data_IF_473167982911
#
_entry.id   IF_473167982911
#
_cell.length_a   1.000
_cell.length_b   1.000
_cell.length_c   1.000
_cell.angle_alpha   90.00
_cell.angle_beta   90.00
_cell.angle_gamma   90.00
#
_symmetry.space_group_name_H-M   'P 1'
#
loop_
_entity.id
_entity.type
_entity.pdbx_description
1 polymer ?
#
# COMPACT_ATOMS: atom_id res chain seq x y z
N UNK A 1 1.50 20.33 3.68
CA UNK A 1 0.08 20.36 4.06
C UNK A 1 -0.19 18.64 4.17
N UNK A 2 -0.53 18.22 2.75
CA UNK A 2 -0.74 16.37 3.07
C UNK A 2 0.69 15.63 3.89
N UNK A 3 0.54 14.73 4.45
CA UNK A 3 1.28 13.73 5.23
C UNK A 3 0.78 12.54 4.57
N UNK A 4 2.10 11.85 4.49
CA UNK A 4 1.43 9.91 4.95
C UNK A 4 1.16 9.52 5.91
N UNK A 5 0.01 8.66 5.81
CA UNK A 5 -0.29 8.04 7.09
C UNK A 5 0.70 7.37 7.92
N UNK A 6 0.51 7.28 8.69
CA UNK A 6 1.37 6.50 9.93
C UNK A 6 0.91 5.61 11.05
N UNK A 7 1.50 4.58 10.57
CA UNK A 7 1.13 3.13 11.53
C UNK A 7 1.30 3.45 12.65
N UNK A 8 0.84 3.25 13.33
CA UNK A 8 0.34 3.46 14.92
C UNK A 8 -0.57 2.46 15.96
N UNK A 9 -0.40 2.75 17.44
CA UNK A 9 -1.79 1.47 17.89
C UNK A 9 -2.95 2.29 17.64
N UNK A 10 -3.99 1.40 17.03
CA UNK A 10 -5.42 2.04 17.14
C UNK A 10 -5.68 3.25 18.13
N UNK A 11 -5.69 2.12 19.87
CA UNK A 11 -5.77 2.50 21.24
C UNK A 11 -5.15 4.02 21.50
N UNK A 12 -3.86 3.98 21.17
CA UNK A 12 -3.17 5.10 21.49
C UNK A 12 -1.97 5.69 20.14
N UNK A 13 -2.60 6.24 19.22
CA UNK A 13 -1.27 7.01 18.11
C UNK A 13 -0.23 7.50 18.74
N UNK A 14 0.35 7.57 19.41
CA UNK A 14 1.73 7.85 20.05
C UNK A 14 2.64 6.76 20.23
N UNK A 15 1.71 5.66 20.77
CA UNK A 15 2.18 4.17 19.87
C UNK A 15 2.76 3.80 18.61
N UNK A 16 4.15 3.51 18.23
CA UNK A 16 4.57 3.50 17.10
C UNK A 16 5.17 2.13 16.74
N UNK A 17 4.85 0.80 16.10
CA UNK A 17 5.08 -0.12 15.78
C UNK A 17 6.66 -0.01 15.78
N UNK A 18 7.48 -1.10 16.52
CA UNK A 18 8.82 -1.51 16.71
C UNK A 18 9.49 -1.24 14.84
N UNK A 19 10.56 -0.90 15.07
CA UNK A 19 11.31 -0.45 13.85
C UNK A 19 12.89 -1.33 13.45
N UNK A 20 13.47 -0.95 12.89
CA UNK A 20 15.05 -1.50 13.19
C UNK A 20 16.09 -0.21 13.19
N UNK A 21 16.12 -0.01 14.13
CA UNK A 21 16.85 0.95 14.20
C UNK A 21 18.67 1.07 13.70
N UNK A 22 18.81 0.18 13.36
CA UNK A 22 20.12 -0.09 12.65
C UNK A 22 19.52 0.08 11.25
N UNK A 23 19.09 -1.16 10.63
CA UNK A 23 18.60 -0.64 9.14
C UNK A 23 17.56 -0.46 8.63
N UNK A 24 16.50 0.54 9.50
CA UNK A 24 15.89 0.85 8.99
C UNK A 24 14.74 0.34 8.30
N UNK A 25 13.53 0.77 7.84
CA UNK A 25 12.51 -0.62 7.42
C UNK A 25 12.21 -0.46 5.86
N UNK A 26 12.15 -1.54 5.06
CA UNK A 26 11.40 -1.39 3.50
C UNK A 26 11.25 -0.42 3.09
N UNK A 27 10.36 0.18 3.31
CA UNK A 27 9.72 1.73 3.17
C UNK A 27 10.64 2.71 3.01
N UNK A 28 11.96 2.92 3.59
CA UNK A 28 12.98 3.60 3.84
C UNK A 28 13.75 3.11 2.66
N UNK A 29 14.28 1.80 2.18
CA UNK A 29 15.08 1.01 1.22
C UNK A 29 14.35 1.20 0.15
N UNK A 30 13.57 1.36 -0.10
CA UNK A 30 12.61 1.43 -1.75
C UNK A 30 11.55 2.57 -1.40
N UNK A 31 12.51 3.89 -1.11
CA UNK A 31 11.92 5.22 -1.19
C UNK A 31 12.09 5.49 -2.95
N UNK A 32 11.19 6.68 -3.21
CA UNK A 32 11.46 7.34 -4.44
C UNK A 32 12.55 8.00 -4.85
N UNK A 33 13.21 8.65 -3.93
CA UNK A 33 14.29 8.94 -3.81
C UNK A 33 15.37 8.07 -3.97
N UNK A 34 15.80 6.93 -4.13
CA UNK A 34 16.56 5.72 -4.24
C UNK A 34 15.95 4.82 -5.63
N UNK A 35 15.02 4.74 -5.52
CA UNK A 35 14.16 4.22 -6.77
C UNK A 35 14.24 4.54 -8.59
N UNK A 36 14.32 6.25 -7.80
CA UNK A 36 14.67 6.74 -9.32
C UNK A 36 16.09 6.96 -9.73
N UNK A 37 16.83 6.41 -9.14
CA UNK A 37 18.52 6.38 -9.36
C UNK A 37 18.34 5.11 -10.45
N UNK A 38 16.98 3.86 -10.33
CA UNK A 38 17.07 2.76 -11.15
C UNK A 38 16.02 3.08 -12.39
N UNK A 39 15.61 4.35 -12.23
CA UNK A 39 14.14 4.55 -13.22
C UNK A 39 12.81 3.94 -12.83
N UNK A 40 12.44 3.75 -11.65
CA UNK A 40 11.87 2.70 -11.28
C UNK A 40 11.11 4.15 -10.07
N UNK A 41 9.78 4.00 -10.24
CA UNK A 41 8.91 4.53 -9.50
C UNK A 41 7.56 3.68 -8.39
N UNK A 42 7.67 3.77 -7.15
CA UNK A 42 7.36 2.87 -5.94
C UNK A 42 5.88 3.78 -6.02
N UNK A 43 4.55 3.09 -5.73
CA UNK A 43 3.36 3.83 -5.40
C UNK A 43 2.84 3.23 -4.42
N UNK A 44 2.14 3.46 -3.32
CA UNK A 44 1.21 2.76 -2.53
C UNK A 44 0.00 3.22 -2.63
N UNK A 45 -1.06 2.00 -2.67
CA UNK A 45 -2.36 2.65 -3.21
C UNK A 45 -3.10 1.56 -2.25
N UNK A 46 -3.93 1.70 -2.11
CA UNK A 46 -5.36 1.08 -1.63
C UNK A 46 -6.80 0.81 -2.74
N UNK A 47 -6.61 -0.49 -2.57
CA UNK A 47 -7.76 -1.18 -3.19
C UNK A 47 -8.85 -1.99 -3.07
N UNK A 48 -9.35 -2.60 -4.32
CA UNK A 48 -10.98 -3.14 -3.70
C UNK A 48 -10.92 -4.69 -4.67
N UNK A 49 -11.30 -5.41 -3.77
CA UNK A 49 -12.17 -6.88 -4.33
C UNK A 49 -13.58 -6.93 -4.02
N UNK A 50 -13.77 -7.53 -5.07
CA UNK A 50 -15.63 -7.64 -5.22
C UNK A 50 -15.82 -9.16 -4.29
N UNK A 51 -16.07 -8.83 -3.39
CA UNK A 51 -16.24 -10.45 -2.59
C UNK A 51 -16.79 -11.24 -3.37
N UNK A 52 -17.95 -10.58 -3.57
CA UNK A 52 -19.27 -11.18 -4.30
C UNK A 52 -19.50 -11.77 -5.51
N UNK A 53 -18.30 -11.42 -6.31
CA UNK A 53 -18.18 -11.72 -7.72
C UNK A 53 -17.81 -13.61 -7.49
N UNK A 54 -17.76 -14.26 -8.46
CA UNK A 54 -17.15 -15.48 -8.81
C UNK A 54 -16.85 -16.12 -9.96
N UNK A 55 -15.59 -15.57 -10.14
CA UNK A 55 -14.34 -15.99 -9.05
C UNK A 55 -14.46 -14.02 -8.26
N UNK A 56 -13.62 -13.99 -7.36
CA UNK A 56 -13.57 -13.40 -6.58
C UNK A 56 -12.86 -11.93 -7.82
N UNK A 57 -12.91 -10.74 -8.13
CA UNK A 57 -12.40 -9.65 -8.91
C UNK A 57 -12.09 -8.58 -8.31
N UNK A 58 -11.18 -7.45 -9.14
CA UNK A 58 -10.27 -6.50 -8.95
C UNK A 58 -12.09 -5.30 -9.07
N UNK A 59 -12.24 -4.98 -8.09
CA UNK A 59 -13.17 -3.30 -8.36
C UNK A 59 -12.03 -2.73 -8.98
N UNK A 60 -12.54 -2.04 -10.25
CA UNK A 60 -11.39 -0.96 -10.93
C UNK A 60 -10.78 0.57 -10.44
N UNK A 61 -10.91 0.31 -9.12
CA UNK A 61 -11.23 1.44 -8.50
C UNK A 61 -9.86 1.65 -6.90
N UNK A 62 -9.05 2.43 -7.51
CA UNK A 62 -7.74 3.15 -6.42
C UNK A 62 -8.12 3.73 -6.01
N UNK A 63 -7.56 3.26 -4.73
CA UNK A 63 -7.39 4.96 -3.83
C UNK A 63 -5.75 5.33 -3.32
N UNK A 64 -5.31 6.65 -3.12
CA UNK A 64 -4.17 6.96 -2.24
C UNK A 64 -4.35 7.84 -1.07
N UNK A 65 -4.32 7.33 -0.15
CA UNK A 65 -4.26 7.99 1.23
C UNK A 65 -3.51 9.29 1.63
N UNK A 66 -3.72 9.83 1.99
CA UNK A 66 -3.02 11.30 2.72
C UNK A 66 -4.09 11.37 3.60
N UNK A 67 -2.69 12.31 4.95
CA UNK A 67 -3.56 12.96 5.80
C UNK A 67 -3.77 14.71 5.97
N UNK A 68 -4.09 15.39 6.08
CA UNK A 68 -3.72 16.77 6.58
C UNK A 68 -2.94 16.80 7.62
N UNK A 69 -1.99 17.97 7.34
CA UNK A 69 -1.09 18.05 8.93
C UNK A 69 -2.29 18.70 10.02
N UNK A 70 -1.60 18.68 10.98
CA UNK A 70 -2.15 19.21 12.12
C UNK A 70 -3.00 20.53 11.85
N UNK A 71 -3.99 20.83 12.38
CA UNK A 71 -4.52 22.26 12.77
C UNK A 71 -4.78 22.79 10.90
N UNK A 72 -4.27 21.61 9.81
CA UNK A 72 -4.84 22.13 9.11
C UNK A 72 -6.60 21.58 8.49
N UNK A 73 -7.61 22.08 7.62
CA UNK A 73 -8.90 21.75 7.55
C UNK A 73 -9.01 21.84 5.93
N UNK A 74 -10.31 20.97 5.55
CA UNK A 74 -10.59 21.03 4.41
C UNK A 74 -10.39 22.25 3.75
N UNK A 75 -11.03 23.24 4.22
CA UNK A 75 -11.01 24.54 3.43
C UNK A 75 -9.74 25.07 2.74
N UNK A 76 -8.83 24.78 3.63
CA UNK A 76 -7.19 25.52 3.68
C UNK A 76 -7.09 24.23 1.99
N UNK A 77 -7.24 22.80 1.90
CA UNK A 77 -6.78 22.44 1.47
C UNK A 77 -7.72 22.80 -0.07
N UNK A 78 -8.78 22.50 -0.62
CA UNK A 78 -9.54 23.32 -1.41
C UNK A 78 -9.80 24.48 -2.02
N UNK A 79 -8.44 25.29 -1.54
CA UNK A 79 -8.19 26.56 -2.20
C UNK A 79 -7.10 26.15 -2.97
N UNK A 80 -6.69 25.38 -3.30
CA UNK A 80 -6.14 24.90 -4.46
C UNK A 80 -5.59 23.63 -4.27
N UNK A 81 -6.77 22.24 -4.63
CA UNK A 81 -6.44 21.14 -4.36
C UNK A 81 -5.08 19.97 -5.07
N UNK A 82 -4.80 21.15 -6.77
CA UNK A 82 -4.27 20.81 -7.58
C UNK A 82 -2.70 21.17 -7.11
N UNK A 83 -2.25 22.31 -6.92
CA UNK A 83 -1.12 22.61 -6.04
C UNK A 83 -0.60 21.73 -4.90
N UNK A 84 -1.58 21.28 -4.30
CA UNK A 84 -1.52 20.74 -3.05
C UNK A 84 -0.73 19.35 -3.20
N UNK A 85 -1.72 18.60 -4.38
CA UNK A 85 -1.45 17.74 -4.64
C UNK A 85 0.15 17.07 -5.65
N UNK A 86 0.53 18.40 -6.68
CA UNK A 86 1.35 18.79 -7.37
C UNK A 86 2.83 18.96 -6.19
N UNK A 87 2.48 19.73 -5.13
CA UNK A 87 3.52 19.88 -4.02
C UNK A 87 3.56 18.48 -3.37
N UNK A 88 3.00 17.62 -3.26
CA UNK A 88 3.36 16.38 -2.29
C UNK A 88 3.53 15.42 -3.47
N UNK A 89 3.11 15.01 -4.53
CA UNK A 89 3.76 14.10 -5.29
C UNK A 89 4.77 14.09 -6.32
N UNK A 90 4.52 15.64 -7.04
CA UNK A 90 5.26 16.22 -7.89
C UNK A 90 4.79 15.64 -9.19
N UNK A 91 4.65 16.39 -10.34
CA UNK A 91 4.31 16.31 -11.87
C UNK A 91 4.59 14.83 -12.30
N UNK A 92 5.85 14.02 -12.01
CA UNK A 92 6.52 12.33 -12.75
C UNK A 92 5.53 11.80 -11.97
N UNK A 93 5.11 11.98 -10.57
CA UNK A 93 4.29 11.10 -9.87
C UNK A 93 2.80 11.14 -10.89
N UNK A 94 2.64 12.30 -10.58
CA UNK A 94 0.94 11.97 -11.24
C UNK A 94 0.53 11.61 -12.52
N UNK A 95 1.93 12.12 -13.42
CA UNK A 95 1.76 11.79 -14.95
C UNK A 95 1.84 10.39 -14.87
N UNK A 96 2.55 9.86 -14.27
CA UNK A 96 2.49 8.36 -14.10
C UNK A 96 2.00 7.25 -13.38
N UNK A 97 0.88 7.86 -12.62
CA UNK A 97 -0.48 7.57 -11.62
C UNK A 97 -1.48 7.52 -13.09
N UNK A 98 -1.61 8.53 -13.61
CA UNK A 98 -2.55 8.55 -14.59
C UNK A 98 -2.34 7.45 -15.95
N UNK A 99 -1.36 7.41 -16.31
CA UNK A 99 -0.39 6.47 -17.49
C UNK A 99 -1.10 5.02 -17.30
N UNK A 100 -0.20 4.71 -15.89
CA UNK A 100 -1.11 3.56 -15.51
C UNK A 100 -2.67 3.15 -15.24
N UNK A 101 -2.97 4.19 -14.76
CA UNK A 101 -4.88 3.73 -14.26
C UNK A 101 -5.68 3.84 -15.57
N UNK A 102 -5.31 4.85 -16.72
CA UNK A 102 -5.65 4.57 -18.15
C UNK A 102 -5.08 3.41 -18.66
N UNK A 103 -4.15 3.14 -18.69
CA UNK A 103 -3.30 1.92 -19.65
C UNK A 103 -4.35 0.51 -18.50
N UNK A 104 -4.51 0.46 -17.42
CA UNK A 104 -5.00 -0.32 -16.60
C UNK A 104 -6.45 -0.23 -16.92
N UNK A 105 -7.27 0.67 -16.77
CA UNK A 105 -8.69 0.56 -17.44
C UNK A 105 -8.98 1.22 -15.23
N UNK A 106 -7.97 1.57 -14.63
CA UNK A 106 -8.72 1.40 -13.31
C UNK A 106 -8.99 3.41 -13.13
N UNK A 107 -9.88 3.78 -12.06
CA UNK A 107 -10.06 4.60 -11.77
C UNK A 107 -9.19 5.06 -10.40
N UNK A 108 -8.76 6.53 -10.61
CA UNK A 108 -7.78 7.17 -9.03
C UNK A 108 -8.50 7.94 -8.68
N UNK A 109 -8.84 8.38 -7.27
CA UNK A 109 -8.73 9.10 -6.50
C UNK A 109 -7.74 9.35 -5.18
N UNK A 110 -7.71 10.31 -4.39
CA UNK A 110 -6.82 10.95 -3.39
C UNK A 110 -7.74 11.02 -2.47
N UNK A 111 -7.48 10.25 -1.14
CA UNK A 111 -8.68 10.56 0.01
C UNK A 111 -7.73 11.01 0.98
N UNK A 112 -8.18 12.23 1.46
CA UNK A 112 -7.69 13.28 2.38
C UNK A 112 -8.54 13.27 3.28
N UNK A 113 -7.47 12.76 4.34
CA UNK A 113 -7.97 12.83 5.74
C UNK A 113 -7.75 13.85 6.28
N UNK A 114 -8.78 14.56 7.33
CA UNK A 114 -8.46 15.30 8.87
C UNK A 114 -8.25 13.83 9.82
N UNK A 115 -7.15 13.69 9.72
CA UNK A 115 -7.56 12.72 11.30
C UNK A 115 -7.50 12.70 12.43
N UNK A 116 -7.59 14.19 12.92
CA UNK A 116 -8.43 14.75 14.34
C UNK A 116 -10.04 14.87 13.88
N UNK A 117 -10.56 14.79 13.35
CA UNK A 117 -11.88 14.51 13.26
C UNK A 117 -12.42 13.56 14.79
N UNK A 118 -13.44 13.43 15.11
CA UNK A 118 -14.11 12.68 15.77
C UNK A 118 -15.12 11.53 14.49
N UNK A 119 -14.42 10.78 14.35
CA UNK A 119 -14.88 9.71 13.48
C UNK A 119 -15.98 8.78 14.19
N UNK A 120 -16.01 8.98 14.98
CA UNK A 120 -17.96 7.96 15.34
C UNK A 120 -19.20 9.47 15.48
N UNK A 121 -18.65 10.63 15.01
CA UNK A 121 -19.81 11.15 14.30
C UNK A 121 -20.38 11.03 12.95
N UNK A 122 -21.81 10.80 12.53
CA UNK A 122 -21.89 10.98 11.17
C UNK A 122 -21.87 12.07 10.68
N UNK A 123 -21.79 13.43 11.00
CA UNK A 123 -21.41 14.75 10.21
C UNK A 123 -19.99 14.68 9.97
N UNK A 124 -19.22 13.55 10.37
CA UNK A 124 -17.72 13.52 10.11
C UNK A 124 -17.17 13.39 8.61
N UNK A 125 -16.59 14.23 8.07
CA UNK A 125 -16.23 14.49 6.54
C UNK A 125 -14.82 13.88 5.70
N UNK A 126 -15.06 13.40 4.70
CA UNK A 126 -13.71 12.87 3.93
C UNK A 126 -13.70 13.61 2.32
N UNK A 127 -12.46 14.56 2.17
CA UNK A 127 -12.36 14.59 1.02
C UNK A 127 -11.70 13.70 0.11
N UNK A 128 -12.43 13.15 -0.80
CA UNK A 128 -12.26 12.57 -2.37
C UNK A 128 -11.72 13.56 -2.99
N UNK A 129 -10.71 13.22 -3.70
CA UNK A 129 -10.42 14.03 -4.88
C UNK A 129 -9.97 13.28 -6.29
N UNK A 130 -10.82 12.80 -7.05
CA UNK A 130 -11.16 12.43 -8.21
C UNK A 130 -9.73 12.83 -9.34
N UNK A 131 -8.91 12.00 -9.42
CA UNK A 131 -8.26 12.14 -10.98
C UNK A 131 -8.60 11.30 -12.17
N UNK A 132 -8.83 12.75 -13.37
CA UNK A 132 -9.02 12.73 -14.38
C UNK A 132 -8.23 12.81 -15.36
N UNK A 133 -8.23 12.17 -16.67
CA UNK A 133 -6.85 12.26 -17.87
C UNK A 133 -5.19 12.76 -16.66
N UNK A 134 -4.78 13.32 -16.77
CA UNK A 134 -3.17 14.01 -16.68
C UNK A 134 -3.24 14.56 -15.74
N UNK A 135 -3.90 15.33 -15.18
CA UNK A 135 -4.07 17.10 -13.98
C UNK A 135 -5.04 17.70 -13.88
N UNK A 136 -6.06 16.94 -14.02
CA UNK A 136 -7.50 17.39 -13.59
C UNK A 136 -8.24 16.50 -12.28
N UNK A 137 -8.39 17.40 -11.42
CA UNK A 137 -8.78 17.21 -9.94
C UNK A 137 -9.95 17.48 -9.58
N UNK A 138 -11.07 16.73 -9.33
CA UNK A 138 -12.10 17.06 -8.79
C UNK A 138 -12.43 16.75 -7.70
N UNK A 139 -12.25 17.78 -6.13
CA UNK A 139 -12.70 17.21 -5.26
C UNK A 139 -13.75 17.34 -4.74
N UNK A 140 -14.11 16.27 -3.50
CA UNK A 140 -15.55 16.56 -3.12
C UNK A 140 -15.84 16.08 -1.65
N UNK A 141 -15.97 16.88 -1.18
CA UNK A 141 -16.32 16.61 0.64
C UNK A 141 -17.85 15.87 0.62
N UNK A 142 -17.61 14.49 1.37
CA UNK A 142 -18.73 13.62 1.58
C UNK A 142 -18.71 12.76 3.07
N UNK A 143 -19.63 12.57 3.46
CA UNK A 143 -19.88 12.33 4.67
C UNK A 143 -19.46 11.02 5.22
N UNK A 144 -18.82 11.05 6.50
CA UNK A 144 -18.74 9.43 6.59
C UNK A 144 -19.58 8.12 6.22
N UNK A 145 -20.87 8.78 6.15
CA UNK A 145 -22.13 7.64 5.70
C UNK A 145 -21.96 7.61 4.01
N UNK A 146 -21.79 8.29 3.43
CA UNK A 146 -21.10 7.46 1.90
C UNK A 146 -20.35 7.27 2.15
N UNK A 147 -19.43 7.70 2.42
CA UNK A 147 -17.58 6.67 2.20
C UNK A 147 -17.80 5.17 2.53
N UNK A 148 -18.43 5.29 3.71
CA UNK A 148 -18.99 3.40 4.13
C UNK A 148 -19.42 3.17 2.90
N UNK A 149 -20.65 3.74 2.93
CA UNK A 149 -21.43 3.10 1.18
C UNK A 149 -20.24 3.03 0.00
N UNK A 150 -19.77 4.25 0.04
CA UNK A 150 -18.91 3.58 -1.42
C UNK A 150 -17.89 1.70 -1.11
N UNK A 151 -16.92 2.54 0.41
CA UNK A 151 -16.40 1.14 0.95
C UNK A 151 -17.42 -0.36 0.09
N UNK A 152 -18.16 -0.30 1.20
CA UNK A 152 -19.31 -1.72 0.27
C UNK A 152 -19.54 -1.70 -0.57
N UNK A 153 -19.82 -0.53 -1.48
CA UNK A 153 -20.28 -1.04 -2.94
C UNK A 153 -18.79 -1.23 -3.51
N UNK A 154 -17.82 -1.23 -3.16
CA UNK A 154 -16.67 -1.55 -3.94
C UNK A 154 -16.03 -2.86 -3.40
N UNK A 155 -16.50 -2.74 -2.60
CA UNK A 155 -16.11 -4.19 -1.74
C UNK A 155 -16.96 -5.36 -2.16
N UNK A 156 -18.00 -5.33 -3.02
CA UNK A 156 -19.06 -6.12 -3.46
C UNK A 156 -19.83 -6.54 -2.10
N UNK A 157 -20.50 -5.63 -1.06
CA UNK A 157 -21.01 -5.81 -0.13
C UNK A 157 -20.43 -5.62 0.95
N UNK A 158 -20.81 -5.91 2.43
CA UNK A 158 -20.43 -5.61 3.90
C UNK A 158 -18.93 -6.50 4.12
N UNK A 159 -18.16 -6.00 4.49
CA UNK A 159 -16.66 -6.93 4.91
C UNK A 159 -16.11 -6.55 6.72
N UNK A 160 -15.84 -7.30 6.79
CA UNK A 160 -15.60 -6.76 8.65
C UNK A 160 -14.27 -7.77 8.86
N UNK A 161 -13.66 -7.63 9.78
CA UNK A 161 -12.37 -8.17 10.06
C UNK A 161 -12.13 -9.02 11.46
N UNK A 162 -13.59 -8.86 12.18
CA UNK A 162 -13.87 -9.72 13.19
C UNK A 162 -13.94 -8.51 14.19
N UNK A 163 -14.59 -9.09 15.65
CA UNK A 163 -15.25 -7.95 16.16
C UNK A 163 -13.80 -7.49 16.93
N UNK A 164 -12.02 -7.91 17.01
CA UNK A 164 -11.05 -7.27 17.58
C UNK A 164 -10.72 -6.33 16.41
N UNK A 165 -11.37 -5.81 15.62
CA UNK A 165 -10.69 -4.55 14.72
C UNK A 165 -9.37 -4.70 14.62
N UNK A 166 -8.54 -3.61 13.77
CA UNK A 166 -7.42 -3.55 13.73
C UNK A 166 -6.55 -2.80 15.61
N UNK A 167 -5.31 -3.97 15.54
CA UNK A 167 -4.60 -3.41 16.53
C UNK A 167 -3.48 -1.90 16.18
N UNK A 168 -2.89 -1.80 15.02
CA UNK A 168 -2.53 -1.20 14.41
C UNK A 168 -3.52 -0.53 13.15
N UNK A 169 -3.52 0.36 12.83
CA UNK A 169 -3.69 1.61 11.76
C UNK A 169 -3.36 2.72 11.01
N UNK A 170 -2.85 3.36 9.81
CA UNK A 170 -2.43 4.44 9.51
C UNK A 170 -3.27 5.61 9.44
N UNK A 171 -4.49 5.68 10.06
CA UNK A 171 -5.39 6.72 10.55
C UNK A 171 -6.06 6.17 11.39
N UNK A 172 -6.68 7.18 12.19
CA UNK A 172 -7.76 6.91 13.61
C UNK A 172 -9.29 6.72 12.53
N UNK A 173 -9.18 7.12 11.07
CA UNK A 173 -10.89 6.45 10.12
C UNK A 173 -10.49 5.03 10.14
N UNK A 174 -9.26 4.47 9.42
CA UNK A 174 -8.82 3.11 9.80
C UNK A 174 -9.52 2.18 10.78
N UNK A 175 -8.57 2.57 11.42
CA UNK A 175 -9.13 2.09 13.52
C UNK A 175 -10.51 2.17 13.67
N UNK A 176 -11.50 3.04 13.06
CA UNK A 176 -12.97 3.17 13.89
C UNK A 176 -13.66 2.42 12.41
N UNK A 177 -13.09 2.22 11.90
CA UNK A 177 -14.06 1.55 10.30
C UNK A 177 -13.26 -0.36 10.42
N UNK A 178 -12.29 -0.27 11.18
CA UNK A 178 -12.13 -1.87 11.66
C UNK A 178 -12.78 -2.27 12.52
N UNK A 179 -13.94 -2.18 13.03
CA UNK A 179 -14.71 -2.39 14.17
C UNK A 179 -16.52 -2.20 13.26
N UNK A 180 -16.49 -1.87 12.01
CA UNK A 180 -17.62 -1.76 11.14
C UNK A 180 -17.48 -2.82 10.02
N UNK A 181 -18.69 -3.08 9.17
CA UNK A 181 -18.83 -3.75 7.77
C UNK A 181 -18.75 -2.85 7.08
N UNK A 182 -17.94 -2.02 6.88
CA UNK A 182 -16.72 -0.99 6.03
C UNK A 182 -15.25 -0.68 5.83
N UNK A 183 -15.15 -2.35 6.34
CA UNK A 183 -13.60 -2.52 6.52
C UNK A 183 -12.81 -1.52 4.99
N UNK A 184 -11.78 -0.91 5.69
CA UNK A 184 -11.32 0.20 4.68
C UNK A 184 -10.68 -0.69 3.86
N UNK A 185 -10.70 -0.34 2.03
CA UNK A 185 -9.68 -1.29 1.23
C UNK A 185 -8.79 -1.79 1.49
N UNK A 186 -8.14 -3.01 1.08
CA UNK A 186 -6.36 -3.61 0.62
C UNK A 186 -5.42 -2.72 0.69
N UNK A 187 -4.37 -2.81 1.79
CA UNK A 187 -3.01 -1.65 1.42
C UNK A 187 -1.96 -2.58 0.65
N UNK A 188 -1.87 -2.15 -0.40
CA UNK A 188 -0.41 -2.52 -1.25
C UNK A 188 0.69 -2.03 -0.64
N UNK A 189 1.58 -2.77 -0.21
CA UNK A 189 2.66 -1.58 0.70
C UNK A 189 3.69 -1.06 -0.35
N UNK A 190 3.52 -1.70 -1.79
CA UNK A 190 4.03 -0.76 -2.90
C UNK A 190 4.04 -1.41 -4.39
N UNK A 191 3.48 -0.56 -5.19
CA UNK A 191 3.33 -1.13 -6.40
C UNK A 191 4.75 -0.75 -7.15
N UNK A 192 5.28 -1.23 -7.92
CA UNK A 192 6.60 -0.63 -8.81
C UNK A 192 5.90 -0.55 -10.19
N UNK A 193 6.58 0.83 -10.68
CA UNK A 193 6.63 1.15 -12.18
C UNK A 193 7.96 1.36 -13.10
N UNK A 194 8.18 1.00 -14.14
CA UNK A 194 9.11 1.21 -14.59
C UNK A 194 9.07 3.08 -15.59
N UNK A 195 9.74 3.75 -15.69
CA UNK A 195 10.07 4.94 -16.68
C UNK A 195 8.53 5.07 -17.34
N UNK A 196 8.09 4.26 -18.34
CA UNK A 196 7.11 4.16 -18.97
C UNK A 196 5.60 3.72 -18.59
N UNK A 197 5.81 3.94 -17.06
CA UNK A 197 4.53 3.64 -16.08
C UNK A 197 3.90 2.29 -15.93
N UNK A 198 4.78 1.25 -17.12
CA UNK A 198 4.38 -0.27 -16.71
C UNK A 198 4.74 -1.05 -15.32
N UNK A 199 3.54 -1.81 -15.09
CA UNK A 199 4.22 -2.10 -13.93
C UNK A 199 4.95 -3.52 -14.03
N UNK A 200 6.05 -3.35 -12.88
CA UNK A 200 7.43 -4.50 -12.76
C UNK A 200 6.77 -5.28 -12.01
N UNK A 201 6.70 -4.62 -10.44
CA UNK A 201 6.40 -5.74 -9.16
C UNK A 201 5.25 -5.63 -8.32
N UNK A 202 5.31 -5.90 -7.70
CA UNK A 202 4.03 -5.75 -6.12
C UNK A 202 5.41 -6.58 -4.83
N UNK A 203 5.60 -5.30 -3.87
CA UNK A 203 6.15 -5.86 -3.13
C UNK A 203 5.29 -6.06 -1.44
N UNK A 204 5.44 -6.65 -0.76
CA UNK A 204 4.58 -7.30 0.30
C UNK A 204 5.60 -6.95 1.73
N UNK A 205 5.51 -6.11 2.55
CA UNK A 205 6.79 -6.20 3.90
C UNK A 205 5.64 -6.68 4.50
N UNK A 206 6.38 -7.74 5.52
CA UNK A 206 6.11 -8.73 6.29
C UNK A 206 7.67 -8.25 7.59
N UNK A 207 6.92 -7.56 8.40
CA UNK A 207 7.50 -7.13 9.58
C UNK A 207 7.71 -8.45 10.71
N UNK A 208 8.74 -8.78 11.30
CA UNK A 208 9.20 -10.38 12.03
C UNK A 208 9.70 -9.19 13.21
N UNK A 209 8.84 -9.66 14.47
CA UNK A 209 9.08 -8.75 15.81
C UNK A 209 9.41 -10.08 16.71
N UNK A 210 10.08 -11.53 16.43
CA UNK A 210 10.56 -12.09 17.58
C UNK A 210 12.21 -12.25 16.64
N UNK A 211 13.32 -12.65 18.04
CA UNK A 211 14.25 -12.75 17.64
C UNK A 211 14.73 -13.35 17.00
N UNK A 212 13.90 -14.52 16.27
CA UNK A 212 14.46 -15.81 15.31
C UNK A 212 14.92 -15.23 14.38
N UNK A 213 15.95 -15.64 13.66
CA UNK A 213 16.36 -15.76 12.62
C UNK A 213 15.14 -15.35 11.13
N UNK A 214 15.28 -14.51 10.53
CA UNK A 214 14.15 -14.09 9.41
C UNK A 214 14.58 -15.32 8.74
N UNK A 215 15.10 -16.04 8.28
CA UNK A 215 15.48 -17.20 7.61
C UNK A 215 14.35 -18.22 7.52
N UNK A 216 13.93 -17.95 9.04
CA UNK A 216 12.65 -19.08 9.45
C UNK A 216 11.24 -18.31 8.79
N UNK A 217 11.47 -17.26 8.36
CA UNK A 217 10.21 -16.84 8.11
C UNK A 217 9.98 -17.29 6.67
N UNK A 218 8.89 -17.58 6.08
CA UNK A 218 8.08 -17.91 4.89
C UNK A 218 6.97 -17.71 4.50
N UNK A 219 6.61 -17.38 3.36
CA UNK A 219 5.23 -17.30 2.77
C UNK A 219 4.18 -18.45 4.34
N UNK A 220 4.79 -19.91 4.01
CA UNK A 220 4.13 -21.05 4.51
C UNK A 220 3.40 -20.36 5.80
N UNK A 221 4.18 -19.95 6.74
CA UNK A 221 3.51 -19.41 7.91
C UNK A 221 2.40 -18.34 8.22
N UNK A 222 2.02 -17.80 6.60
CA UNK A 222 1.19 -16.45 6.68
C UNK A 222 -0.07 -16.78 5.69
N UNK A 223 0.20 -18.09 4.95
CA UNK A 223 -0.62 -18.07 3.74
C UNK A 223 -0.41 -19.83 4.03
N UNK A 224 -2.29 -20.52 3.78
CA UNK A 224 -3.29 -19.48 3.56
C UNK A 224 -4.09 -18.89 4.89
N UNK A 225 -3.26 -19.17 5.70
CA UNK A 225 -3.75 -19.00 7.25
C UNK A 225 -2.65 -18.14 7.93
N UNK A 226 -2.58 -17.33 8.59
CA UNK A 226 -3.76 -15.98 9.24
C UNK A 226 -4.50 -15.22 8.04
N UNK A 227 -3.05 -14.98 7.25
CA UNK A 227 -3.19 -13.68 6.30
C UNK A 227 -3.90 -13.94 4.33
N UNK A 228 -4.30 -15.15 4.97
CA UNK A 228 -5.05 -15.54 3.09
C UNK A 228 -5.89 -14.54 2.56
N UNK A 229 -6.67 -13.67 3.07
CA UNK A 229 -7.47 -12.50 2.48
C UNK A 229 -6.09 -11.41 2.18
N UNK A 230 -4.89 -11.69 2.51
CA UNK A 230 -4.64 -10.04 2.53
C UNK A 230 -3.32 -10.92 1.10
N UNK A 231 -2.96 -11.56 1.30
CA UNK A 231 -2.36 -12.69 0.13
C UNK A 231 -3.00 -12.74 -1.56
N UNK A 232 -4.64 -12.84 -1.29
CA UNK A 232 -5.37 -13.50 -2.19
C UNK A 232 -5.87 -12.10 -2.93
N UNK A 233 -5.74 -11.02 -1.83
CA UNK A 233 -5.99 -9.82 -2.54
C UNK A 233 -4.83 -9.23 -3.64
N UNK A 234 -3.76 -9.26 -3.47
CA UNK A 234 -2.47 -9.42 -3.94
C UNK A 234 -2.58 -10.33 -5.42
N UNK A 235 -2.90 -11.00 -4.81
CA UNK A 235 -3.11 -12.08 -6.38
C UNK A 235 -4.36 -11.88 -7.31
N UNK A 236 -5.44 -11.35 -6.66
CA UNK A 236 -6.42 -10.65 -7.89
C UNK A 236 -5.98 -9.69 -8.55
N UNK A 237 -5.19 -8.80 -7.90
CA UNK A 237 -4.56 -7.22 -8.53
C UNK A 237 -3.10 -8.09 -9.81
N UNK A 238 -2.84 -8.57 -9.36
CA UNK A 238 -1.98 -9.19 -10.55
C UNK A 238 -2.57 -9.65 -11.39
N UNK A 239 -3.25 -10.78 -11.07
CA UNK A 239 -4.05 -11.11 -12.58
C UNK A 239 -5.23 -9.90 -13.16
N UNK A 240 -5.72 -9.42 -12.36
CA UNK A 240 -6.48 -7.74 -13.36
C UNK A 240 -5.28 -7.16 -14.07
N UNK A 241 -4.34 -7.05 -13.27
CA UNK A 241 -2.91 -6.33 -14.32
C UNK A 241 -2.38 -6.91 -15.55
N UNK A 242 -2.22 -8.36 -15.61
CA UNK A 242 -2.02 -9.21 -16.78
C UNK A 242 -3.40 -9.14 -17.80
N UNK A 243 -4.91 -9.26 -16.86
CA UNK A 243 -6.02 -9.24 -18.19
C UNK A 243 -6.27 -7.79 -18.47
N UNK A 244 -5.64 -6.40 -17.87
CA UNK A 244 -5.97 -5.60 -18.50
C UNK A 244 -4.28 -4.63 -19.21
N UNK A 245 -3.50 -4.81 -19.14
CA UNK A 245 -2.36 -4.39 -19.84
C UNK A 245 -1.68 -5.72 -20.75
N UNK A 246 -1.73 -6.80 -20.05
CA UNK A 246 -1.30 -7.80 -20.86
C UNK A 246 0.29 -8.36 -20.11
N UNK A 247 0.29 -7.34 -18.96
CA UNK A 247 1.78 -7.82 -17.86
C UNK A 247 1.66 -8.59 -17.26
N UNK A 248 2.88 -9.71 -17.34
CA UNK A 248 2.47 -10.59 -15.85
C UNK A 248 3.78 -10.14 -14.58
N UNK A 249 3.47 -9.45 -13.81
CA UNK A 249 4.19 -9.26 -12.66
C UNK A 249 4.34 -9.86 -11.43
N UNK A 250 5.48 -9.84 -10.55
CA UNK A 250 5.81 -10.92 -9.65
C UNK A 250 5.09 -10.22 -8.17
N UNK A 251 4.90 -10.95 -7.29
CA UNK A 251 4.79 -10.64 -5.84
C UNK A 251 5.92 -10.89 -5.24
N UNK A 252 6.08 -9.87 -4.58
CA UNK A 252 7.72 -10.26 -3.72
C UNK A 252 7.46 -9.84 -2.07
N UNK A 253 7.41 -11.06 -1.24
CA UNK A 253 7.00 -10.52 -0.18
C UNK A 253 8.62 -10.69 0.48
N UNK A 254 8.98 -9.35 1.20
CA UNK A 254 10.15 -8.96 1.86
C UNK A 254 9.92 -9.17 3.49
N UNK A 255 10.52 -10.02 3.77
CA UNK A 255 10.19 -10.39 5.23
C UNK A 255 11.50 -9.71 6.34
N UNK A 256 11.21 -8.66 7.04
CA UNK A 256 12.08 -8.09 7.78
C UNK A 256 12.24 -8.03 8.88
N UNK A 257 13.07 -7.63 9.90
CA UNK A 257 13.18 -7.93 11.67
C UNK A 257 12.90 -6.72 12.28
N UNK A 258 12.75 -5.86 13.18
CA UNK A 258 12.40 -5.08 14.33
C UNK A 258 13.63 -5.59 15.40
N UNK A 259 14.82 -6.42 14.84
CA UNK A 259 16.02 -6.37 16.22
C UNK A 259 17.04 -6.07 15.46
N UNK A 260 17.76 -5.02 15.68
CA UNK A 260 19.01 -4.49 15.44
C UNK A 260 19.99 -4.75 15.20
N UNK A 261 19.83 -6.49 16.00
CA UNK A 261 21.05 -7.72 14.95
C UNK A 261 20.75 -8.34 14.18
N UNK A 262 19.96 -8.00 13.65
CA UNK A 262 19.23 -8.39 12.00
C UNK A 262 20.46 -8.65 11.15
N UNK A 263 20.81 -9.17 10.80
CA UNK A 263 21.81 -8.64 9.81
C UNK A 263 21.88 -8.91 8.50
N UNK A 264 20.11 -10.21 8.25
CA UNK A 264 19.32 -10.38 7.13
C UNK A 264 18.40 -10.08 7.14
N UNK A 265 17.47 -9.66 5.99
CA UNK A 265 15.84 -10.08 5.88
C UNK A 265 15.84 -11.28 4.45
N UNK A 266 14.88 -11.54 4.14
CA UNK A 266 14.22 -12.64 3.44
C UNK A 266 13.61 -12.65 2.26
N UNK A 267 13.69 -12.50 0.70
CA UNK A 267 12.74 -12.49 0.09
C UNK A 267 12.04 -13.37 -0.70
N UNK A 268 10.90 -13.86 -0.70
CA UNK A 268 10.53 -14.23 -1.79
C UNK A 268 9.07 -14.23 -3.01
N UNK A 269 9.50 -14.85 -4.10
CA UNK A 269 8.88 -14.40 -4.97
C UNK A 269 8.15 -15.10 -5.21
N UNK A 270 6.63 -15.22 -5.32
CA UNK A 270 5.21 -15.74 -5.79
C UNK A 270 5.07 -16.09 -6.56
N UNK A 271 4.12 -17.30 -6.56
CA UNK A 271 3.69 -17.84 -7.83
C UNK A 271 2.02 -18.33 -7.68
N UNK A 272 1.21 -19.00 -8.40
CA UNK A 272 0.34 -19.44 -8.24
C UNK A 272 -1.23 -18.34 -8.63
N UNK A 273 -2.57 -18.56 -8.69
CA UNK A 273 -3.70 -17.61 -8.48
C UNK A 273 -3.88 -17.69 -6.72
N UNK A 274 -4.90 -17.12 -6.66
CA UNK A 274 -5.64 -16.63 -4.97
C UNK A 274 -6.25 -17.90 -5.28
N UNK A 275 -6.01 -18.44 -3.36
CA UNK A 275 -6.10 -19.46 -3.01
C UNK A 275 -4.81 -20.75 -3.05
N UNK A 276 -4.27 -20.50 -4.07
CA UNK A 276 -2.67 -21.29 -4.46
C UNK A 276 -1.61 -20.76 -4.62
N UNK A 277 -1.49 -19.34 -4.28
CA UNK A 277 -0.11 -18.98 -3.74
C UNK A 277 1.06 -19.85 -3.41
N UNK A 278 2.44 -19.74 -3.73
CA UNK A 278 3.31 -20.31 -3.06
C UNK A 278 4.59 -19.55 -3.53
N UNK A 279 5.44 -19.67 -2.77
CA UNK A 279 7.38 -19.57 -3.16
C UNK A 279 7.45 -20.19 -4.20
N UNK A 280 7.81 -19.29 -5.28
CA UNK A 280 8.72 -20.25 -6.33
C UNK A 280 10.22 -19.78 -6.35
N UNK A 281 10.74 -19.05 -5.73
CA UNK A 281 11.94 -18.87 -5.46
C UNK A 281 12.34 -17.98 -4.19
N UNK A 282 13.32 -18.07 -3.25
CA UNK A 282 13.38 -17.10 -2.07
C UNK A 282 15.15 -17.07 -2.64
N UNK A 283 15.37 -15.85 -1.55
CA UNK A 283 16.92 -15.71 -1.38
C UNK A 283 17.15 -14.70 0.19
N UNK A 284 17.96 -15.05 0.54
CA UNK A 284 18.37 -14.33 2.20
C UNK A 284 19.40 -13.07 1.67
N UNK A 285 19.13 -11.95 1.90
CA UNK A 285 19.97 -10.35 1.49
C UNK A 285 20.42 -9.90 2.67
N UNK A 286 21.59 -9.11 3.11
CA UNK A 286 21.77 -8.60 4.12
C UNK A 286 21.46 -7.18 4.40
N UNK A 287 20.72 -7.03 5.54
CA UNK A 287 20.09 -5.75 5.67
C UNK A 287 21.42 -4.11 5.56
N UNK A 288 20.68 -3.50 5.63
CA UNK A 288 21.66 -2.26 5.87
C UNK A 288 22.16 -2.28 7.16
N UNK A 289 23.19 -2.06 6.93
CA UNK A 289 24.41 -2.45 8.30
C UNK A 289 24.35 -0.72 9.08
N UNK A 290 23.67 0.38 8.22
CA UNK A 290 22.92 1.71 8.95
C UNK A 290 21.88 2.14 8.33
N UNK A 291 21.22 3.33 8.87
CA UNK A 291 20.61 4.50 8.32
C UNK A 291 21.21 5.39 6.85
N UNK A 292 22.27 5.04 6.35
CA UNK A 292 22.60 5.91 5.43
C UNK A 292 22.34 5.63 4.11
N UNK A 293 21.89 6.55 3.12
CA UNK A 293 21.55 6.53 1.41
C UNK A 293 22.85 5.26 0.56
N UNK A 294 23.87 5.32 1.31
CA UNK A 294 24.94 4.18 0.53
C UNK A 294 24.20 2.96 0.80
N UNK A 295 23.76 2.62 2.17
CA UNK A 295 23.29 1.42 2.45
C UNK A 295 21.90 1.09 1.90
N UNK A 296 21.00 1.92 1.86
CA UNK A 296 19.94 1.49 1.40
C UNK A 296 19.57 1.28 -0.28
N UNK A 297 20.56 2.06 -1.32
CA UNK A 297 21.24 2.53 -2.21
C UNK A 297 21.51 0.77 -2.67
N UNK A 298 22.55 0.53 -1.90
CA UNK A 298 22.50 -1.36 -2.08
C UNK A 298 21.81 -1.97 -2.27
N UNK A 299 20.78 -1.55 -1.03
CA UNK A 299 19.59 -3.21 -1.01
C UNK A 299 18.32 -2.36 -2.37
N UNK A 300 18.15 -1.16 -2.77
CA UNK A 300 17.34 -1.16 -3.73
C UNK A 300 18.17 -1.28 -5.41
N UNK A 301 19.37 -1.06 -5.29
CA UNK A 301 20.05 -1.93 -6.28
C UNK A 301 19.69 -3.47 -7.07
N UNK A 302 19.54 -4.44 -5.48
CA UNK A 302 19.33 -5.70 -5.99
C UNK A 302 17.86 -5.59 -6.44
N UNK A 303 17.01 -4.56 -6.43
CA UNK A 303 15.51 -5.05 -7.02
C UNK A 303 14.95 -5.75 -8.23
N UNK A 304 16.08 -4.79 -9.65
CA UNK A 304 16.26 -5.41 -10.46
C UNK A 304 16.66 -7.08 -10.74
N UNK A 305 17.47 -7.43 -9.93
CA UNK A 305 18.04 -9.28 -9.80
C UNK A 305 16.93 -10.32 -9.40
N UNK A 306 16.19 -9.47 -8.25
CA UNK A 306 15.00 -9.85 -7.43
C UNK A 306 14.17 -10.29 -8.29
N UNK A 307 13.65 -9.19 -9.60
CA UNK A 307 12.43 -9.26 -9.97
C UNK A 307 12.54 -10.07 -11.43
N UNK A 308 13.62 -10.20 -11.92
CA UNK A 308 14.37 -11.40 -12.53
C UNK A 308 14.20 -12.98 -12.37
N UNK A 309 14.21 -13.12 -11.21
CA UNK A 309 13.75 -14.26 -10.44
C UNK A 309 12.42 -14.71 -10.82
N UNK A 310 11.50 -14.19 -11.05
CA UNK A 310 10.28 -14.57 -11.72
C UNK A 310 9.88 -14.91 -13.03
N UNK A 311 10.99 -14.59 -13.87
CA UNK A 311 10.84 -14.75 -15.61
C UNK A 311 12.48 -16.26 -15.45
N UNK A 312 13.00 -16.24 -14.42
CA UNK A 312 13.78 -17.34 -15.06
C UNK A 312 13.43 -18.79 -13.75
#
# INVERSE_FOLDING_TARGET
MLNDPKLALCANRNILPKNNEISGSPEEWFSNDLLSAQKILGMNLDFFVNWSSTPNELTPVIWIKQVLSPNVRYQDFLVDPKAQLVARFGRVYLQSLSKFTNTCGLEASFVIIDDEQDWTSDTSEICLVKLIGTDDFTPQLITIGIFKGLIKQYSGGPVNIGKKGLIYGTTNLECMLSHTDSLYPGDMDLLLLDDNSVPLAILEFKKHNLSADVSAQTLSKYYPMPDGRKYDRLAIFREYILKSSGTNIPIIVVFYTTYATGEYFRVEVLTGAAGSLKPKKAGKVKSPTDKSRKEFLRVANLLPKIINLYTS
#
